data_IF_799035666047
#
_entry.id   IF_799035666047
#
_cell.length_a   1.000
_cell.length_b   1.000
_cell.length_c   1.000
_cell.angle_alpha   90.00
_cell.angle_beta   90.00
_cell.angle_gamma   90.00
#
_symmetry.space_group_name_H-M   'P 1'
#
loop_
_entity.id
_entity.type
_entity.pdbx_description
1 polymer ?
#
# COMPACT_ATOMS: atom_id res chain seq x y z
N UNK A 1 3.56 -8.29 -17.25
CA UNK A 1 4.88 -8.53 -16.22
C UNK A 1 5.10 -8.39 -14.80
N UNK A 2 5.76 -9.34 -14.44
CA UNK A 2 5.65 -9.59 -12.96
C UNK A 2 6.71 -8.65 -12.34
N UNK A 3 6.62 -7.61 -11.25
CA UNK A 3 7.62 -7.12 -10.89
C UNK A 3 8.53 -8.13 -9.88
N UNK A 4 10.03 -7.88 -10.27
CA UNK A 4 10.73 -8.66 -9.13
C UNK A 4 10.41 -8.31 -7.70
N UNK A 5 10.19 -9.57 -6.95
CA UNK A 5 9.76 -10.12 -5.86
C UNK A 5 10.68 -10.45 -5.23
N UNK A 6 10.75 -10.67 -3.81
CA UNK A 6 11.77 -12.25 -2.86
C UNK A 6 10.83 -13.29 -2.66
N UNK A 7 10.02 -13.45 -2.90
CA UNK A 7 8.74 -14.59 -2.79
C UNK A 7 9.16 -15.69 -4.17
N UNK A 8 9.56 -14.80 -5.17
CA UNK A 8 9.90 -15.57 -6.85
C UNK A 8 8.85 -16.32 -7.78
N UNK A 9 7.86 -14.75 -7.20
CA UNK A 9 5.93 -15.61 -7.78
C UNK A 9 6.60 -14.68 -9.12
N UNK A 10 5.80 -15.89 -10.22
CA UNK A 10 5.95 -15.26 -11.24
C UNK A 10 4.85 -15.18 -12.07
N UNK A 11 3.26 -15.32 -11.43
CA UNK A 11 1.82 -15.14 -11.49
C UNK A 11 1.44 -13.98 -10.80
N UNK A 12 1.03 -13.07 -11.88
CA UNK A 12 0.26 -11.65 -11.18
C UNK A 12 -0.98 -11.55 -10.33
N UNK A 13 -1.76 -12.40 -10.01
CA UNK A 13 -2.96 -12.88 -9.14
C UNK A 13 -2.59 -13.44 -8.04
N UNK A 14 -1.22 -14.15 -8.16
CA UNK A 14 -0.61 -14.76 -6.70
C UNK A 14 -0.22 -13.80 -6.23
N UNK A 15 0.99 -13.06 -6.95
CA UNK A 15 1.47 -12.03 -6.28
C UNK A 15 0.68 -11.09 -5.71
N UNK A 16 -0.04 -10.79 -6.05
CA UNK A 16 -1.28 -9.73 -5.93
C UNK A 16 -1.93 -10.05 -4.72
N UNK A 17 -1.94 -11.17 -4.11
CA UNK A 17 -2.92 -11.77 -3.25
C UNK A 17 -1.72 -12.43 -2.21
N UNK A 18 -0.11 -12.13 -2.22
CA UNK A 18 0.43 -12.75 -1.17
C UNK A 18 0.64 -11.10 -0.90
N UNK A 19 1.05 -10.02 -1.64
CA UNK A 19 1.49 -8.95 -1.36
C UNK A 19 0.25 -8.29 -0.46
N UNK A 20 -1.05 -8.49 -0.80
CA UNK A 20 -2.30 -8.00 0.41
C UNK A 20 -2.10 -8.82 1.54
N UNK A 21 -1.57 -9.59 2.03
CA UNK A 21 -1.94 -10.45 2.57
C UNK A 21 -0.50 -10.29 3.36
N UNK A 22 0.58 -10.20 2.72
CA UNK A 22 1.82 -9.92 4.05
C UNK A 22 1.79 -8.02 4.56
N UNK A 23 1.40 -7.50 3.07
CA UNK A 23 1.52 -5.66 3.46
C UNK A 23 0.64 -5.64 4.50
N UNK A 24 -0.83 -5.68 4.26
CA UNK A 24 -2.32 -5.42 5.40
C UNK A 24 -1.43 -6.53 7.13
N UNK A 25 -0.87 -7.32 6.99
CA UNK A 25 -0.27 -7.98 8.03
C UNK A 25 0.73 -6.70 8.95
N UNK A 26 1.50 -6.34 7.92
CA UNK A 26 2.79 -5.70 8.12
C UNK A 26 1.98 -4.41 8.82
N UNK A 27 0.88 -4.08 8.22
CA UNK A 27 -0.20 -2.58 8.47
C UNK A 27 -0.27 -2.96 9.86
N UNK A 28 -1.22 -3.99 10.15
CA UNK A 28 -1.67 -3.88 11.63
C UNK A 28 -0.67 -3.88 12.24
N UNK A 29 0.46 -4.75 12.69
CA UNK A 29 1.76 -4.75 13.68
C UNK A 29 2.27 -3.23 13.70
N UNK A 30 2.19 -2.46 12.59
CA UNK A 30 2.60 -1.03 12.73
C UNK A 30 2.10 -0.52 13.44
N UNK A 31 0.31 -1.00 13.65
CA UNK A 31 0.14 0.22 14.53
C UNK A 31 -0.42 -0.06 15.71
N UNK A 32 -0.47 -2.21 16.26
CA UNK A 32 -0.64 -3.11 16.99
C UNK A 32 0.82 -3.09 18.23
N UNK A 33 2.13 -2.58 17.46
CA UNK A 33 3.29 -2.41 18.19
C UNK A 33 3.34 -1.29 18.78
N UNK A 34 2.94 0.28 18.30
CA UNK A 34 3.24 1.62 18.39
C UNK A 34 4.35 1.87 17.91
N UNK A 35 4.99 1.14 16.60
CA UNK A 35 5.82 1.28 16.01
C UNK A 35 5.40 2.72 14.91
N UNK A 36 4.06 2.65 14.68
CA UNK A 36 3.32 4.26 13.72
C UNK A 36 4.12 5.32 14.61
N UNK A 37 3.91 5.43 15.86
CA UNK A 37 4.04 6.71 17.01
C UNK A 37 5.49 6.76 16.81
N UNK A 38 6.29 6.35 16.20
CA UNK A 38 8.11 6.51 16.47
C UNK A 38 8.45 6.87 15.00
N UNK A 39 7.54 6.93 13.57
CA UNK A 39 8.23 7.50 12.51
C UNK A 39 8.01 9.04 12.39
N UNK A 40 8.66 9.49 11.51
CA UNK A 40 9.15 10.56 11.51
C UNK A 40 7.64 11.52 10.88
N UNK A 41 7.07 12.15 11.01
CA UNK A 41 5.79 13.22 10.90
C UNK A 41 6.28 13.98 9.61
N UNK A 42 5.69 13.83 8.44
CA UNK A 42 5.43 15.03 7.54
C UNK A 42 7.17 14.89 6.29
N UNK A 43 7.68 13.86 6.34
CA UNK A 43 9.23 13.91 5.44
C UNK A 43 9.25 12.50 5.02
N UNK A 44 9.98 13.23 3.69
CA UNK A 44 10.48 11.54 2.79
C UNK A 44 10.83 10.16 3.80
N UNK A 45 11.29 10.58 4.83
CA UNK A 45 12.43 9.52 5.35
C UNK A 45 10.98 8.89 6.33
N UNK A 46 10.60 9.53 6.77
CA UNK A 46 9.07 8.95 7.60
C UNK A 46 8.60 8.23 6.71
N UNK A 47 7.82 8.35 5.18
CA UNK A 47 7.09 8.00 4.13
C UNK A 47 8.21 6.56 3.73
N UNK A 48 9.14 6.53 3.53
CA UNK A 48 10.15 5.21 3.17
C UNK A 48 10.27 4.23 4.18
N UNK A 49 10.17 4.47 5.70
CA UNK A 49 10.08 3.77 6.54
C UNK A 49 8.83 3.36 6.85
N UNK A 50 7.43 3.76 6.59
CA UNK A 50 6.04 3.32 6.33
C UNK A 50 6.52 2.19 5.41
N UNK A 51 6.68 2.87 3.97
CA UNK A 51 6.53 1.38 2.41
C UNK A 51 7.59 0.82 3.28
N UNK A 52 8.68 0.93 3.95
CA UNK A 52 9.37 -0.21 3.72
C UNK A 52 8.96 -1.28 4.86
N UNK A 53 8.44 -0.57 6.34
CA UNK A 53 7.93 -1.52 7.00
C UNK A 53 6.69 -2.11 5.97
N UNK A 54 5.97 -1.42 5.51
CA UNK A 54 4.80 -2.62 4.46
C UNK A 54 5.21 -3.38 3.64
N UNK A 55 6.40 -3.28 2.84
CA UNK A 55 6.96 -4.18 1.85
C UNK A 55 8.07 -4.74 2.16
N UNK A 56 9.19 -4.93 3.10
CA UNK A 56 10.74 -5.28 3.58
C UNK A 56 10.47 -7.05 3.10
N UNK A 57 9.47 -7.46 2.85
CA UNK A 57 8.96 -9.12 3.02
C UNK A 57 8.67 -9.31 1.18
N UNK A 58 7.97 -8.63 0.62
CA UNK A 58 7.55 -8.61 -0.79
C UNK A 58 8.96 -7.88 -1.82
N UNK A 59 8.89 -6.77 -1.34
CA UNK A 59 9.90 -5.87 -2.85
C UNK A 59 11.71 -5.79 -2.12
N UNK A 60 12.02 -6.19 -3.15
CA UNK A 60 14.04 -5.78 -2.95
C UNK A 60 13.91 -4.03 -2.70
N UNK A 61 13.01 -3.11 -3.36
CA UNK A 61 13.28 -1.73 -3.39
C UNK A 61 12.17 -1.36 -2.14
N UNK A 62 11.70 -1.92 -1.07
CA UNK A 62 10.76 -1.20 -0.26
C UNK A 62 11.79 -0.36 0.38
N UNK A 63 11.06 1.00 0.66
CA UNK A 63 11.93 2.06 1.38
C UNK A 63 12.58 2.84 0.22
N UNK A 64 13.03 2.30 -1.05
CA UNK A 64 13.93 2.77 -1.82
C UNK A 64 13.30 3.47 -2.59
N UNK A 65 14.25 4.97 -3.18
CA UNK A 65 13.68 5.74 -4.28
C UNK A 65 13.81 4.77 -5.73
N UNK A 66 12.90 5.06 -6.27
CA UNK A 66 12.63 4.42 -7.99
C UNK A 66 14.09 4.74 -8.77
N UNK A 67 14.30 3.78 -9.58
CA UNK A 67 15.52 3.54 -10.67
C UNK A 67 14.70 4.16 -12.09
N UNK A 68 13.73 4.16 -12.38
CA UNK A 68 13.11 4.36 -13.50
C UNK A 68 11.64 5.28 -13.50
N UNK A 69 11.34 5.73 -14.68
CA UNK A 69 10.26 6.53 -14.80
C UNK A 69 9.17 5.87 -14.74
N UNK A 70 7.91 6.19 -14.28
CA UNK A 70 6.37 6.16 -14.45
C UNK A 70 5.67 6.75 -14.54
N UNK A 71 4.15 6.45 -14.84
CA UNK A 71 3.53 6.55 -15.29
C UNK A 71 2.09 6.11 -15.05
N UNK A 72 0.69 7.20 -14.61
CA UNK A 72 -0.26 6.25 -14.47
C UNK A 72 -1.25 6.83 -15.54
N UNK A 73 -1.98 6.25 -16.20
CA UNK A 73 -3.21 7.02 -17.66
C UNK A 73 -2.31 8.15 -18.40
N UNK A 74 -2.79 8.76 -18.28
CA UNK A 74 -1.57 10.14 -19.20
C UNK A 74 -0.87 10.91 -18.37
N UNK A 75 -0.73 10.88 -17.40
CA UNK A 75 0.14 12.03 -15.91
C UNK A 75 1.36 10.43 -15.77
N UNK A 76 2.70 11.74 -16.43
CA UNK A 76 3.91 11.23 -15.50
C UNK A 76 4.19 11.75 -14.59
N UNK A 77 4.54 10.69 -13.17
CA UNK A 77 5.10 11.72 -11.99
C UNK A 77 6.76 12.31 -12.18
N UNK A 78 6.98 12.56 -11.10
CA UNK A 78 8.45 13.17 -11.45
C UNK A 78 9.47 12.51 -11.77
N UNK A 79 10.32 13.12 -12.76
CA UNK A 79 10.89 12.81 -13.54
C UNK A 79 12.21 11.88 -12.45
N UNK A 80 13.32 10.59 -12.80
CA UNK A 80 13.67 10.33 -11.94
C UNK A 80 15.23 10.90 -11.49
N UNK A 81 15.53 11.67 -12.71
CA UNK A 81 16.77 13.05 -12.72
C UNK A 81 16.42 14.08 -11.37
N UNK A 82 14.85 13.91 -11.24
CA UNK A 82 14.70 15.60 -10.29
C UNK A 82 13.84 14.80 -9.14
N UNK A 83 13.85 13.67 -8.89
CA UNK A 83 13.09 13.41 -7.90
C UNK A 83 13.71 13.07 -6.71
N UNK A 84 14.89 13.06 -6.03
CA UNK A 84 15.63 13.24 -5.20
C UNK A 84 15.43 14.90 -4.47
N UNK A 85 15.83 15.67 -5.03
CA UNK A 85 15.58 17.52 -5.26
C UNK A 85 14.28 17.66 -5.04
N UNK A 86 13.40 17.19 -5.54
CA UNK A 86 11.52 17.13 -5.21
C UNK A 86 11.67 16.68 -3.77
N UNK A 87 11.71 15.61 -3.66
CA UNK A 87 11.65 14.89 -2.48
C UNK A 87 12.38 16.10 -1.10
N UNK A 88 13.14 16.74 -1.54
CA UNK A 88 14.02 17.76 0.34
C UNK A 88 13.32 18.70 -0.09
N UNK A 89 12.27 19.45 -1.37
CA UNK A 89 11.61 20.15 -1.04
C UNK A 89 10.37 19.96 -0.40
N UNK A 90 9.50 18.80 -1.02
CA UNK A 90 8.68 18.30 -0.28
C UNK A 90 8.94 18.39 1.61
N UNK A 91 10.14 17.58 1.86
CA UNK A 91 10.06 18.02 3.59
C UNK A 91 9.60 18.95 4.22
N UNK A 92 10.39 20.24 3.29
CA UNK A 92 10.37 21.76 3.79
C UNK A 92 9.26 22.55 3.70
N UNK A 93 7.88 21.78 2.90
CA UNK A 93 6.09 22.64 2.68
C UNK A 93 6.04 22.39 4.08
N UNK A 94 4.85 23.08 4.22
CA UNK A 94 4.24 23.52 5.22
C UNK A 94 3.77 22.78 5.71
N UNK A 95 2.75 22.26 6.87
CA UNK A 95 1.67 21.12 7.20
C UNK A 95 0.93 21.68 8.11
N UNK A 96 0.93 23.22 8.60
CA UNK A 96 0.44 24.02 9.56
C UNK A 96 -1.12 24.12 9.47
N UNK A 97 -1.82 23.80 8.49
CA UNK A 97 -3.83 23.45 8.25
C UNK A 97 -3.45 22.56 7.33
N UNK A 98 -4.99 22.32 7.53
CA UNK A 98 -5.19 21.53 6.53
C UNK A 98 -5.12 21.76 5.09
N UNK A 99 -5.32 22.74 4.65
CA UNK A 99 -5.21 23.66 3.21
C UNK A 99 -3.38 22.89 2.82
N UNK A 100 -2.47 23.17 3.80
CA UNK A 100 -0.82 23.36 3.67
C UNK A 100 -0.70 21.68 3.42
N UNK A 101 -1.68 20.78 4.69
CA UNK A 101 -0.88 19.34 4.49
C UNK A 101 -1.68 18.41 3.40
N UNK A 102 -2.63 18.99 2.78
CA UNK A 102 -3.80 18.58 1.54
C UNK A 102 -2.62 19.09 0.26
N UNK A 103 -1.96 20.03 0.04
CA UNK A 103 -1.13 20.48 -1.17
C UNK A 103 0.37 19.50 -0.63
N UNK A 104 0.85 19.46 0.79
CA UNK A 104 1.99 18.53 0.76
C UNK A 104 1.76 17.35 0.44
N UNK A 105 0.85 17.11 0.67
CA UNK A 105 0.23 15.36 -0.24
C UNK A 105 -0.06 14.96 -1.33
N UNK A 106 -0.57 16.36 -2.08
CA UNK A 106 -0.94 16.22 -3.57
C UNK A 106 1.04 15.95 -3.98
N UNK A 107 2.05 17.16 -3.61
CA UNK A 107 3.02 17.26 -3.91
C UNK A 107 3.93 15.93 -3.84
N UNK A 108 3.40 14.98 -2.98
CA UNK A 108 4.37 13.86 -2.73
C UNK A 108 3.98 12.52 -3.18
N UNK A 109 2.22 12.75 -4.04
CA UNK A 109 1.59 11.70 -5.05
C UNK A 109 2.31 11.80 -6.23
N UNK A 110 2.71 12.91 -6.56
CA UNK A 110 3.20 13.82 -7.95
C UNK A 110 4.65 13.11 -7.90
N UNK A 111 5.63 13.37 -6.59
CA UNK A 111 6.98 12.94 -6.85
C UNK A 111 6.65 11.37 -6.50
N UNK A 112 6.11 10.53 -6.40
CA UNK A 112 6.03 9.43 -6.46
C UNK A 112 6.84 8.21 -5.99
N UNK A 113 7.71 8.59 -4.91
CA UNK A 113 8.90 7.98 -4.96
C UNK A 113 9.52 6.90 -5.28
N UNK A 114 8.37 5.90 -5.03
CA UNK A 114 8.66 4.77 -5.22
C UNK A 114 8.59 3.85 -6.29
N UNK A 115 8.73 2.35 -6.63
CA UNK A 115 8.41 1.87 -7.71
C UNK A 115 6.72 1.03 -7.90
N UNK A 116 6.05 0.72 -6.45
CA UNK A 116 4.88 0.06 -6.27
C UNK A 116 4.19 1.00 -4.89
N UNK A 117 3.18 0.44 -4.30
CA UNK A 117 2.80 0.71 -3.28
C UNK A 117 2.82 2.21 -3.04
N UNK A 118 2.80 3.22 -3.65
CA UNK A 118 3.00 4.56 -3.29
C UNK A 118 1.76 5.20 -2.57
N UNK A 119 0.15 4.62 -2.92
CA UNK A 119 -0.41 4.78 -2.53
C UNK A 119 -1.08 4.96 -1.46
N UNK A 120 -0.76 3.28 -0.60
CA UNK A 120 -0.95 2.96 0.51
C UNK A 120 0.12 3.61 1.56
N UNK A 121 1.10 3.98 1.38
CA UNK A 121 1.97 4.01 2.49
C UNK A 121 2.06 5.66 1.82
N UNK A 122 1.64 6.32 1.29
CA UNK A 122 1.28 7.95 1.51
C UNK A 122 -0.29 8.56 2.20
N UNK A 123 -1.06 7.56 2.02
CA UNK A 123 -2.30 7.55 2.78
C UNK A 123 -2.03 7.88 4.53
N UNK A 124 -0.93 6.26 5.01
CA UNK A 124 -0.83 6.34 6.49
C UNK A 124 0.09 7.61 6.74
N UNK A 125 0.73 8.04 5.74
CA UNK A 125 1.74 9.22 6.14
C UNK A 125 1.10 10.82 6.00
N UNK A 126 0.34 10.61 5.24
CA UNK A 126 -1.05 11.70 5.57
C UNK A 126 -1.90 11.93 6.64
N UNK A 127 -2.48 10.29 7.44
CA UNK A 127 -2.79 10.78 8.10
C UNK A 127 -2.05 10.81 9.66
N UNK A 128 -0.63 10.50 9.81
CA UNK A 128 0.19 11.00 10.75
C UNK A 128 0.20 12.40 10.70
N UNK A 129 0.07 13.14 9.49
CA UNK A 129 0.72 14.67 9.57
C UNK A 129 -0.89 15.30 10.30
N UNK A 130 -1.87 14.54 9.67
CA UNK A 130 -2.96 15.20 10.45
C UNK A 130 -3.22 15.16 11.71
N UNK A 131 -2.89 13.29 12.58
CA UNK A 131 -3.20 13.60 13.45
C UNK A 131 -2.36 14.73 14.63
N UNK A 132 -0.91 14.88 14.07
CA UNK A 132 -0.23 15.13 14.66
C UNK A 132 -0.02 16.55 14.72
N UNK A 133 -0.55 17.41 13.66
CA UNK A 133 -1.07 18.70 13.70
C UNK A 133 -2.30 19.42 13.86
N UNK A 134 -3.29 18.37 13.43
CA UNK A 134 -4.89 19.05 13.32
C UNK A 134 -5.20 18.43 14.35
N UNK A 135 -4.98 16.97 15.54
CA UNK A 135 -5.82 16.35 15.97
C UNK A 135 -6.99 15.58 15.20
N UNK A 136 -6.32 15.20 13.98
CA UNK A 136 -7.64 14.42 13.40
C UNK A 136 -6.85 13.25 12.57
N UNK A 137 -7.92 12.52 11.51
CA UNK A 137 -7.23 11.13 10.69
C UNK A 137 -8.42 11.38 9.89
N UNK A 138 -8.42 10.74 8.38
CA UNK A 138 -9.04 10.41 7.31
C UNK A 138 -10.13 8.80 8.04
N UNK A 139 -11.38 9.36 8.04
CA UNK A 139 -12.15 7.84 7.61
C UNK A 139 -12.42 7.66 6.70
N UNK A 140 -11.18 6.92 6.13
CA UNK A 140 -11.54 5.98 4.67
C UNK A 140 -12.47 5.06 4.58
N UNK A 141 -13.49 5.15 5.11
CA UNK A 141 -14.82 4.24 4.72
C UNK A 141 -15.62 5.18 4.29
N UNK A 142 -15.94 7.02 4.59
CA UNK A 142 -16.36 7.62 3.80
C UNK A 142 -16.12 8.54 2.86
N UNK A 143 -14.93 7.87 2.34
CA UNK A 143 -14.39 8.36 0.87
C UNK A 143 -14.73 7.16 -0.31
N UNK A 144 -15.48 7.88 -1.08
CA UNK A 144 -15.72 6.62 -1.95
C UNK A 144 -14.44 6.78 -3.13
N UNK A 145 -14.26 5.22 -3.53
CA UNK A 145 -12.97 5.11 -4.37
C UNK A 145 -12.89 5.68 -5.44
N UNK A 146 -14.10 6.01 -6.42
CA UNK A 146 -14.16 6.32 -7.56
C UNK A 146 -13.76 7.87 -7.69
N UNK A 147 -14.85 8.84 -6.77
CA UNK A 147 -14.73 9.85 -6.04
C UNK A 147 -13.17 10.61 -5.91
N UNK A 148 -12.70 9.92 -5.31
CA UNK A 148 -11.13 9.83 -4.68
C UNK A 148 -9.78 9.03 -5.50
N UNK A 149 -10.30 8.57 -6.39
CA UNK A 149 -9.35 8.40 -7.87
C UNK A 149 -9.06 9.56 -8.61
N UNK A 150 -10.57 9.77 -9.25
CA UNK A 150 -10.66 10.84 -9.84
C UNK A 150 -10.19 12.55 -9.21
N UNK A 151 -10.26 12.04 -8.07
CA UNK A 151 -9.78 13.72 -7.48
C UNK A 151 -8.20 13.91 -7.05
N UNK A 152 -7.91 12.79 -7.04
CA UNK A 152 -5.86 12.72 -7.22
C UNK A 152 -5.25 12.50 -8.25
N UNK A 153 -5.97 12.31 -9.67
CA UNK A 153 -6.16 12.24 -10.76
C UNK A 153 -6.17 14.36 -11.06
N UNK A 154 -6.94 15.05 -10.48
CA UNK A 154 -6.95 15.86 -10.70
C UNK A 154 -6.36 16.93 -10.34
N UNK A 155 -5.92 16.86 -9.08
CA UNK A 155 -4.66 17.11 -8.04
C UNK A 155 -3.86 18.05 -8.23
N UNK A 156 -2.85 17.39 -9.38
CA UNK A 156 -1.97 18.18 -9.74
C UNK A 156 -2.37 19.67 -10.35
N UNK A 157 -3.46 19.63 -11.01
CA UNK A 157 -4.08 20.79 -11.70
C UNK A 157 -4.35 21.70 -10.79
N UNK A 158 -6.00 21.00 -9.88
CA UNK A 158 -5.94 21.87 -8.89
C UNK A 158 -6.63 20.61 -7.68
N UNK A 159 -6.53 21.15 -7.12
CA UNK A 159 -6.37 20.17 -5.32
C UNK A 159 -7.48 20.44 -4.81
N UNK A 160 -9.10 20.74 -5.16
CA UNK A 160 -9.68 21.07 -4.82
C UNK A 160 -10.80 20.11 -4.28
N UNK A 161 -10.93 19.17 -5.40
CA UNK A 161 -11.72 17.86 -4.86
C UNK A 161 -11.56 17.21 -3.77
N UNK A 162 -9.88 17.12 -3.73
CA UNK A 162 -9.49 16.04 -2.86
C UNK A 162 -9.89 16.91 -1.40
N UNK A 163 -9.04 18.28 -1.60
CA UNK A 163 -9.59 18.80 -0.06
C UNK A 163 -10.59 18.80 0.43
N UNK A 164 -12.29 18.77 -0.27
CA UNK A 164 -13.36 18.73 -0.15
C UNK A 164 -13.52 17.48 0.63
N UNK A 165 -12.91 16.46 -0.31
CA UNK A 165 -13.27 14.82 0.00
C UNK A 165 -13.08 14.62 1.39
N UNK A 166 -11.52 14.77 1.71
CA UNK A 166 -11.12 14.76 2.81
C UNK A 166 -11.43 15.23 3.85
N UNK A 167 -11.56 16.68 3.57
CA UNK A 167 -12.14 17.42 5.03
C UNK A 167 -13.34 16.78 5.00
N UNK A 168 -14.32 16.23 4.66
CA UNK A 168 -15.91 15.28 4.69
C UNK A 168 -15.52 14.57 5.60
N UNK A 169 -14.19 13.52 5.59
CA UNK A 169 -14.15 12.52 6.07
C UNK A 169 -13.57 12.22 7.39
N UNK A 170 -13.01 13.92 7.40
CA UNK A 170 -11.79 14.13 9.43
C UNK A 170 -12.55 13.51 10.07
N UNK A 171 -11.95 13.01 11.15
CA UNK A 171 -12.34 12.50 12.91
C UNK A 171 -11.33 12.64 13.88
N UNK A 172 -11.91 12.72 14.97
CA UNK A 172 -10.69 13.17 15.75
C UNK A 172 -10.74 11.71 16.76
N UNK A 173 -11.02 10.84 16.10
CA UNK A 173 -10.83 9.41 16.78
C UNK A 173 -9.32 9.11 16.15
N UNK A 174 -8.21 9.50 16.55
CA UNK A 174 -7.44 9.61 16.46
C UNK A 174 -6.21 8.54 16.72
N UNK A 175 -6.83 7.59 18.05
CA UNK A 175 -6.35 6.88 18.41
C UNK A 175 -6.94 5.33 18.36
N UNK A 176 -8.52 5.68 17.65
CA UNK A 176 -9.20 4.35 17.01
C UNK A 176 -8.73 3.32 16.52
N UNK A 177 -7.98 2.09 16.80
CA UNK A 177 -8.18 0.97 16.34
C UNK A 177 -8.83 0.42 15.13
N UNK A 178 -10.18 0.59 15.25
CA UNK A 178 -10.67 0.11 14.41
C UNK A 178 -11.23 0.62 12.89
N UNK A 179 -10.92 2.38 13.48
CA UNK A 179 -10.84 3.44 12.26
C UNK A 179 -9.75 3.25 11.47
N UNK A 180 -8.64 2.80 12.07
CA UNK A 180 -7.54 2.44 11.35
C UNK A 180 -7.52 1.02 10.73
N UNK A 181 -7.68 0.41 11.09
CA UNK A 181 -7.88 -1.35 10.09
C UNK A 181 -8.78 -1.36 9.21
N UNK A 182 -10.07 -0.70 9.44
CA UNK A 182 -10.83 0.17 8.07
C UNK A 182 -10.56 1.12 7.62
N UNK A 183 -9.70 1.80 7.48
CA UNK A 183 -8.87 2.40 6.89
C UNK A 183 -7.91 1.71 6.07
N UNK A 184 -7.15 1.01 6.65
CA UNK A 184 -6.15 0.41 5.76
C UNK A 184 -7.10 -0.67 4.94
N UNK A 185 -7.99 -1.17 5.12
CA UNK A 185 -9.21 -2.13 4.09
C UNK A 185 -9.50 -1.03 3.35
N UNK A 186 -9.97 -0.14 3.23
CA UNK A 186 -10.78 1.26 2.70
C UNK A 186 -9.43 1.60 1.35
N UNK A 187 -8.15 1.95 1.82
CA UNK A 187 -7.01 1.92 1.29
C UNK A 187 -6.82 1.45 0.06
N UNK A 188 -6.67 -0.22 0.67
CA UNK A 188 -6.14 -1.57 -0.11
C UNK A 188 -7.04 -1.90 -1.25
N UNK A 189 -8.54 -1.35 -0.81
CA UNK A 189 -9.54 -1.77 -1.68
C UNK A 189 -9.59 -0.29 -3.13
N UNK A 190 -9.19 0.93 -2.90
CA UNK A 190 -8.46 1.54 -3.45
C UNK A 190 -7.35 1.51 -4.92
N UNK A 191 -6.91 0.58 -4.40
CA UNK A 191 -6.01 -0.05 -5.49
C UNK A 191 -6.14 -1.45 -5.91
N UNK A 192 -7.36 -2.13 -5.19
CA UNK A 192 -7.68 -3.10 -5.58
C UNK A 192 -7.82 -4.78 -5.08
N UNK A 193 -7.16 -4.44 -4.03
CA UNK A 193 -7.18 -5.42 -3.05
C UNK A 193 -8.28 -5.51 -1.49
N UNK A 194 -9.04 -6.87 -2.13
CA UNK A 194 -9.96 -6.83 -1.08
C UNK A 194 -10.63 -8.32 -0.50
N UNK A 195 -8.96 -8.80 -0.31
CA UNK A 195 -9.45 -10.64 0.08
C UNK A 195 -9.62 -10.65 1.18
N UNK A 196 -8.61 -9.99 2.20
CA UNK A 196 -8.12 -10.17 3.45
C UNK A 196 -8.58 -8.65 3.93
N UNK A 197 -9.89 -9.09 4.83
CA UNK A 197 -9.63 -8.13 6.14
C UNK A 197 -8.83 -7.49 6.96
N UNK A 198 -8.72 -6.56 7.01
CA UNK A 198 -7.31 -6.48 8.01
C UNK A 198 -6.97 -6.63 9.39
N UNK A 199 -8.34 -6.32 9.82
CA UNK A 199 -8.36 -7.01 11.49
C UNK A 199 -8.47 -8.20 11.58
N UNK A 200 -8.57 -9.29 10.99
CA UNK A 200 -8.63 -10.45 11.15
C UNK A 200 -7.35 -11.76 10.74
N UNK A 201 -6.53 -10.97 10.16
CA UNK A 201 -5.28 -11.45 9.65
C UNK A 201 -4.10 -11.43 11.35
N UNK A 202 -3.88 -12.48 11.10
CA UNK A 202 -2.48 -12.81 12.22
C UNK A 202 -1.41 -12.32 12.29
N UNK A 203 -0.70 -11.90 13.04
CA UNK A 203 0.47 -11.31 13.44
C UNK A 203 1.65 -12.47 12.15
N UNK A 204 2.86 -12.00 11.70
CA UNK A 204 3.52 -12.65 11.17
C UNK A 204 4.64 -12.80 12.64
N UNK A 205 4.29 -14.33 13.02
CA UNK A 205 5.37 -14.47 13.82
C UNK A 205 6.84 -14.87 13.08
N UNK A 206 7.44 -14.61 14.23
CA UNK A 206 9.55 -14.65 13.77
C UNK A 206 9.52 -16.26 13.27
N UNK A 207 10.11 -16.45 12.14
CA UNK A 207 10.39 -17.37 11.62
C UNK A 207 9.88 -18.86 11.60
N UNK A 208 8.98 -18.82 12.24
CA UNK A 208 8.26 -20.29 12.17
C UNK A 208 7.20 -20.96 11.11
N UNK A 209 6.88 -19.90 9.64
CA UNK A 209 6.35 -19.84 8.79
C UNK A 209 7.51 -19.90 7.63
N UNK A 210 8.65 -19.58 7.76
CA UNK A 210 9.57 -19.91 7.15
C UNK A 210 9.62 -21.16 6.26
N UNK A 211 9.00 -22.20 7.02
CA UNK A 211 9.19 -23.65 6.67
C UNK A 211 7.82 -23.91 6.22
N UNK A 212 6.49 -23.43 6.33
CA UNK A 212 5.09 -23.95 5.71
C UNK A 212 4.82 -22.90 4.33
N UNK A 213 5.53 -21.69 3.95
CA UNK A 213 5.45 -20.73 2.87
C UNK A 213 6.61 -21.81 1.70
N UNK A 214 7.19 -23.17 2.37
CA UNK A 214 8.32 -23.57 1.35
C UNK A 214 7.75 -25.01 1.39
N UNK A 215 6.73 -25.47 2.40
CA UNK A 215 6.84 -26.83 2.69
C UNK A 215 5.00 -27.32 1.99
N UNK A 216 3.93 -26.53 1.52
CA UNK A 216 2.89 -27.00 1.10
C UNK A 216 2.78 -25.74 -0.34
N UNK A 217 3.11 -26.95 -1.34
CA UNK A 217 2.36 -26.61 -2.22
C UNK A 217 3.27 -27.80 -3.16
N UNK A 218 2.79 -29.22 -2.98
CA UNK A 218 2.29 -30.74 -3.50
C UNK A 218 1.61 -29.97 -5.08
N UNK A 219 1.46 -28.87 -5.92
CA UNK A 219 0.83 -29.69 -6.59
C UNK A 219 0.57 -31.03 -7.33
N UNK A 220 -0.76 -31.00 -7.30
CA UNK A 220 -1.48 -31.66 -7.66
C UNK A 220 -1.17 -32.52 -8.71
N UNK A 221 -0.55 -33.94 -8.51
CA UNK A 221 0.01 -34.80 -9.76
C UNK A 221 -1.53 -35.18 -10.84
N UNK A 222 -1.67 -34.91 -11.29
CA UNK A 222 -2.99 -35.73 -12.40
C UNK A 222 -1.74 -36.69 -12.70
N UNK A 223 -2.35 -38.11 -11.96
CA UNK A 223 -1.75 -39.10 -12.85
C UNK A 223 -2.46 -39.40 -14.29
N UNK A 224 -0.95 -39.05 -14.80
CA UNK A 224 -0.94 -39.73 -16.44
C UNK A 224 -1.15 -41.37 -16.14
N UNK A 225 -1.89 -41.54 -17.40
CA UNK A 225 -2.26 -42.75 -18.06
C UNK A 225 -2.33 -44.12 -17.11
N UNK A 226 -3.47 -44.44 -17.11
CA UNK A 226 -3.97 -45.48 -17.36
C UNK A 226 -4.77 -46.34 -18.99
N UNK A 227 -3.90 -46.73 -19.70
CA UNK A 227 -4.33 -47.29 -20.93
C UNK A 227 -5.16 -48.36 -20.75
N UNK A 228 -6.16 -47.83 -21.38
CA UNK A 228 -8.20 -48.61 -21.53
C UNK A 228 -7.71 -48.76 -22.80
N UNK A 229 -6.44 -50.32 -23.21
CA UNK A 229 -6.62 -51.24 -24.45
C UNK A 229 -6.58 -52.52 -24.10
N UNK A 230 -7.69 -53.43 -24.57
CA UNK A 230 -7.77 -54.79 -24.86
C UNK A 230 -8.13 -54.98 -22.97
N UNK A 231 -9.27 -55.67 -23.29
CA UNK A 231 -9.13 -57.43 -23.08
C UNK A 231 -11.21 -57.55 -23.02
N UNK A 232 -11.85 -57.70 -24.08
CA UNK A 232 -12.86 -59.19 -24.18
C UNK A 232 -12.65 -59.78 -22.99
N UNK A 233 -13.50 -60.56 -22.36
CA UNK A 233 -14.47 -61.92 -23.31
C UNK A 233 -15.67 -62.14 -23.04
N UNK A 234 -16.39 -62.73 -23.94
CA UNK A 234 -17.35 -63.29 -24.34
C UNK A 234 -18.44 -63.81 -22.67
N UNK A 235 -19.49 -63.54 -22.94
CA UNK A 235 -20.42 -64.34 -23.27
C UNK A 235 -21.64 -63.38 -23.47
#
# INVERSE_FOLDING_TARGET
MVLENKLNITDQVELNRREELVSKTRAKQLFDSGDIDKIEVGTFKGLATIHKYLFQDIYNFAGEIRNVNIAKGNFQFAPRIYLEPALQNIDKLPQATFKDIVEKYVEMNIAHPFREGNGRSTRIWLDLILKKELGQVVDWQKVDKEDYLLAMERSPIKDTEIKVLLNEALTTQINNRQIYMKGIDASYFYEGYFEFPTESLKPIENKFEERLAKSEWHGDKYPADTDLSQKHPKL
#
